data_IF_393841920822
#
_entry.id   IF_393841920822
#
_cell.length_a   1.000
_cell.length_b   1.000
_cell.length_c   1.000
_cell.angle_alpha   90.00
_cell.angle_beta   90.00
_cell.angle_gamma   90.00
#
_symmetry.space_group_name_H-M   'P 1'
#
loop_
_entity.id
_entity.type
_entity.pdbx_description
1 polymer ?
#
# COMPACT_ATOMS: atom_id res chain seq x y z
N UNK A 1 -4.83 -20.05 -15.29
CA UNK A 1 -5.66 -20.82 -14.98
C UNK A 1 -5.39 -21.77 -14.46
N UNK A 2 -5.13 -22.87 -15.80
CA UNK A 2 -4.97 -24.55 -15.61
C UNK A 2 -3.47 -24.78 -14.32
N UNK A 3 -2.42 -23.88 -14.60
CA UNK A 3 -1.34 -23.75 -13.31
C UNK A 3 -2.32 -23.82 -11.80
N UNK A 4 -3.07 -22.58 -11.57
CA UNK A 4 -3.90 -22.40 -10.38
C UNK A 4 -4.14 -23.58 -10.00
N UNK A 5 -5.12 -23.71 -11.05
CA UNK A 5 -6.11 -25.42 -10.56
C UNK A 5 -5.25 -26.83 -10.25
N UNK A 6 -4.01 -27.02 -11.41
CA UNK A 6 -3.07 -28.06 -10.52
C UNK A 6 -2.33 -27.66 -9.47
N UNK A 7 -2.00 -26.56 -8.80
CA UNK A 7 -1.34 -26.29 -7.56
C UNK A 7 -2.07 -26.37 -6.89
N UNK A 8 -3.91 -26.24 -6.86
CA UNK A 8 -4.70 -26.37 -5.86
C UNK A 8 -5.17 -27.42 -5.72
N UNK A 9 -4.98 -28.21 -6.00
CA UNK A 9 -5.63 -29.54 -6.31
C UNK A 9 -7.22 -29.51 -7.16
N UNK A 10 -7.45 -28.15 -7.30
CA UNK A 10 -9.11 -28.00 -7.69
C UNK A 10 -9.58 -28.26 -9.03
N UNK A 11 -10.38 -28.54 -9.64
CA UNK A 11 -10.86 -28.61 -11.26
C UNK A 11 -11.19 -27.41 -11.68
N UNK A 12 -11.10 -27.35 -13.02
CA UNK A 12 -10.86 -25.96 -13.52
C UNK A 12 -12.74 -25.36 -13.41
N UNK A 13 -13.61 -26.36 -13.48
CA UNK A 13 -14.67 -25.95 -13.53
C UNK A 13 -15.65 -25.31 -11.90
N UNK A 14 -14.63 -26.26 -11.29
CA UNK A 14 -15.04 -25.48 -9.90
C UNK A 14 -14.73 -23.74 -9.86
N UNK A 15 -13.53 -23.65 -10.40
CA UNK A 15 -12.81 -22.16 -10.53
C UNK A 15 -14.07 -21.10 -11.18
N UNK A 16 -14.52 -22.07 -12.38
CA UNK A 16 -14.93 -21.01 -13.49
C UNK A 16 -16.73 -20.93 -12.87
N UNK A 17 -17.40 -21.59 -11.83
CA UNK A 17 -18.33 -21.69 -10.82
C UNK A 17 -18.28 -20.19 -9.82
N UNK A 18 -17.02 -20.36 -9.44
CA UNK A 18 -17.19 -18.97 -8.46
C UNK A 18 -16.61 -17.51 -9.39
N UNK A 19 -15.82 -17.72 -10.29
CA UNK A 19 -15.22 -16.60 -10.79
C UNK A 19 -14.94 -16.87 -12.53
N UNK A 20 -16.01 -15.45 -13.07
CA UNK A 20 -16.08 -16.37 -14.86
C UNK A 20 -14.59 -16.30 -15.16
N UNK A 21 -13.69 -15.73 -14.80
CA UNK A 21 -12.43 -15.37 -15.59
C UNK A 21 -11.34 -15.31 -14.91
N UNK A 22 -9.97 -14.97 -15.30
CA UNK A 22 -8.57 -15.03 -13.98
C UNK A 22 -8.64 -13.76 -13.85
N UNK A 23 -9.41 -12.06 -14.09
CA UNK A 23 -9.21 -10.98 -13.73
C UNK A 23 -10.04 -10.81 -12.36
N UNK A 24 -11.14 -11.45 -12.50
CA UNK A 24 -12.38 -11.79 -11.64
C UNK A 24 -11.30 -12.52 -10.17
N UNK A 25 -10.98 -13.70 -10.34
CA UNK A 25 -10.04 -14.34 -9.68
C UNK A 25 -9.02 -13.36 -8.96
N UNK A 26 -8.04 -13.12 -9.97
CA UNK A 26 -7.34 -11.68 -9.53
C UNK A 26 -7.70 -10.50 -8.56
N UNK A 27 -9.06 -9.64 -9.02
CA UNK A 27 -9.47 -9.37 -8.31
C UNK A 27 -9.91 -9.64 -6.83
N UNK A 28 -10.41 -10.73 -6.54
CA UNK A 28 -10.70 -11.28 -5.54
C UNK A 28 -9.53 -11.88 -4.64
N UNK A 29 -8.14 -11.77 -5.07
CA UNK A 29 -7.30 -12.07 -4.39
C UNK A 29 -6.41 -11.07 -3.72
N UNK A 30 -6.37 -9.78 -4.48
CA UNK A 30 -6.32 -8.23 -4.30
C UNK A 30 -7.39 -8.10 -2.65
N UNK A 31 -8.57 -8.33 -2.84
CA UNK A 31 -9.21 -7.30 -2.19
C UNK A 31 -9.16 -8.14 -0.86
N UNK A 32 -9.04 -9.61 -1.10
CA UNK A 32 -8.61 -10.16 0.25
C UNK A 32 -7.39 -9.74 0.72
N UNK A 33 -6.61 -9.35 0.13
CA UNK A 33 -5.02 -8.53 0.51
C UNK A 33 -5.21 -7.49 1.20
N UNK A 34 -6.13 -6.62 0.75
CA UNK A 34 -6.32 -5.14 1.64
C UNK A 34 -7.12 -5.48 2.75
N UNK A 35 -8.26 -6.56 2.43
CA UNK A 35 -9.31 -6.67 3.77
C UNK A 35 -8.27 -7.15 5.16
N UNK A 36 -7.60 -8.16 4.26
CA UNK A 36 -6.02 -8.89 5.60
C UNK A 36 -5.76 -7.77 6.56
N UNK A 37 -4.91 -6.85 5.41
CA UNK A 37 -4.16 -5.87 5.59
C UNK A 37 -4.92 -4.78 6.61
N UNK A 38 -5.85 -4.52 6.20
CA UNK A 38 -6.84 -3.50 7.12
C UNK A 38 -7.42 -4.47 8.53
N UNK A 39 -7.73 -5.31 8.30
CA UNK A 39 -8.10 -6.01 9.82
C UNK A 39 -7.06 -6.20 10.65
N UNK A 40 -5.66 -6.47 10.16
CA UNK A 40 -4.52 -6.67 10.72
C UNK A 40 -4.28 -5.12 11.81
N UNK A 41 -4.47 -4.05 10.82
CA UNK A 41 -4.72 -2.47 11.21
C UNK A 41 -5.04 -2.68 12.35
N UNK A 42 -6.37 -2.25 12.26
CA UNK A 42 -7.23 -2.25 13.42
C UNK A 42 -7.45 -3.54 14.39
N UNK A 43 -6.81 -4.47 14.33
CA UNK A 43 -6.99 -5.38 15.89
C UNK A 43 -6.24 -5.26 16.32
N UNK A 44 -4.64 -4.82 16.17
CA UNK A 44 -3.35 -4.56 17.07
C UNK A 44 -2.79 -3.60 16.94
N UNK A 45 -3.04 -2.31 16.17
CA UNK A 45 -3.14 -0.73 15.90
C UNK A 45 -3.98 0.35 16.45
N UNK A 46 -5.07 0.10 16.04
CA UNK A 46 -6.04 1.09 15.94
C UNK A 46 -5.98 2.45 16.59
N UNK A 47 -5.78 2.19 17.85
CA UNK A 47 -5.94 3.32 18.80
C UNK A 47 -4.67 4.34 18.49
N UNK A 48 -3.11 3.59 18.31
CA UNK A 48 -1.85 4.30 17.98
C UNK A 48 -2.24 4.97 16.83
N UNK A 49 -2.53 3.99 15.67
CA UNK A 49 -2.59 4.68 14.09
C UNK A 49 -3.76 5.54 14.43
N UNK A 50 -4.87 5.35 14.65
CA UNK A 50 -5.67 6.68 14.30
C UNK A 50 -5.39 7.79 15.55
N UNK A 51 -4.37 7.68 16.53
CA UNK A 51 -3.81 9.19 17.31
C UNK A 51 -3.03 9.51 15.99
N UNK A 52 -2.03 9.22 14.42
CA UNK A 52 -1.31 9.73 13.75
C UNK A 52 -0.13 9.09 13.86
N UNK A 53 0.22 7.89 14.74
CA UNK A 53 1.46 6.86 14.56
C UNK A 53 2.14 6.37 13.19
N UNK A 54 2.20 7.39 12.39
CA UNK A 54 2.87 6.94 11.19
C UNK A 54 4.10 5.69 10.93
N UNK A 55 4.45 5.92 11.89
CA UNK A 55 6.00 5.17 12.22
C UNK A 55 5.56 3.44 12.40
N UNK A 56 3.98 3.50 13.45
CA UNK A 56 3.64 2.12 13.81
C UNK A 56 3.35 1.39 12.25
N UNK A 57 2.31 2.92 11.41
CA UNK A 57 1.95 1.89 10.27
C UNK A 57 2.66 1.29 9.47
N UNK A 58 3.82 2.12 9.02
CA UNK A 58 5.05 1.25 8.36
C UNK A 58 5.23 -0.09 9.22
N UNK A 59 5.61 0.18 10.41
CA UNK A 59 6.50 -1.33 11.57
C UNK A 59 5.02 -2.07 11.05
N UNK A 60 3.94 -2.19 11.64
CA UNK A 60 2.78 -2.86 10.74
C UNK A 60 2.59 -3.38 9.91
N UNK A 61 2.63 -3.10 8.46
CA UNK A 61 2.73 -3.13 7.48
C UNK A 61 3.71 -4.60 7.09
N UNK A 62 5.41 -3.61 7.43
CA UNK A 62 6.35 -4.45 7.33
C UNK A 62 5.98 -6.03 7.94
N UNK A 63 5.90 -6.10 9.37
CA UNK A 63 5.56 -7.29 10.20
C UNK A 63 4.34 -7.93 9.34
N UNK A 64 3.18 -7.46 8.70
CA UNK A 64 2.13 -7.96 8.14
C UNK A 64 2.92 -8.83 7.09
N UNK A 65 3.53 -8.37 6.41
CA UNK A 65 4.22 -8.88 4.58
C UNK A 65 4.73 -9.88 5.25
N UNK A 66 5.82 -9.51 6.37
CA UNK A 66 7.03 -10.93 7.15
C UNK A 66 5.70 -11.96 7.24
N UNK A 67 4.98 -11.65 7.81
CA UNK A 67 4.26 -13.21 8.25
C UNK A 67 3.25 -13.82 7.08
N UNK A 68 2.90 -12.83 6.41
CA UNK A 68 1.84 -13.30 5.30
C UNK A 68 2.58 -13.11 3.89
N UNK A 69 3.95 -13.84 3.49
CA UNK A 69 4.38 -13.27 2.34
C UNK A 69 3.36 -13.71 0.90
N UNK A 70 3.10 -14.47 0.91
CA UNK A 70 1.56 -14.57 -0.30
C UNK A 70 0.85 -12.94 -0.53
N UNK A 71 0.66 -11.97 0.76
CA UNK A 71 -0.15 -11.82 0.78
C UNK A 71 1.25 -10.11 0.25
N UNK A 72 2.25 -9.93 0.66
CA UNK A 72 3.17 -9.79 -0.13
C UNK A 72 3.05 -9.45 -1.39
N UNK A 73 3.54 -10.86 -2.16
CA UNK A 73 3.18 -10.15 -3.26
C UNK A 73 2.07 -9.83 -4.15
N UNK A 74 1.01 -10.19 -3.61
CA UNK A 74 0.00 -9.79 -4.25
C UNK A 74 -0.08 -8.18 -4.06
N UNK A 75 0.16 -7.59 -2.93
CA UNK A 75 -0.12 -6.51 -2.37
C UNK A 75 1.05 -5.23 -3.81
N UNK A 76 2.24 -5.88 -3.70
CA UNK A 76 2.93 -4.98 -4.66
C UNK A 76 2.96 -5.30 -5.88
N UNK A 77 2.14 -6.55 -6.37
CA UNK A 77 1.85 -6.65 -7.72
C UNK A 77 0.92 -5.56 -8.42
N UNK A 78 -0.28 -5.31 -7.31
CA UNK A 78 -1.44 -4.39 -7.38
C UNK A 78 -0.77 -2.95 -7.22
N UNK A 79 0.48 -2.76 -6.14
CA UNK A 79 0.47 -1.56 -6.36
C UNK A 79 1.47 -1.43 -7.59
N UNK A 80 2.68 -1.79 -8.08
CA UNK A 80 3.08 -1.60 -9.00
C UNK A 80 3.31 -1.71 -10.24
N UNK A 81 2.30 -3.17 -10.79
CA UNK A 81 2.29 -3.60 -11.66
C UNK A 81 0.57 -4.38 -12.03
N UNK A 82 -0.07 -3.54 -12.05
CA UNK A 82 -1.54 -3.58 -12.12
C UNK A 82 -1.43 -3.55 -13.92
N UNK A 83 -2.17 -4.61 -14.25
CA UNK A 83 -2.41 -4.75 -15.67
C UNK A 83 -3.53 -3.61 -16.17
N UNK A 84 -3.52 -2.90 -17.29
CA UNK A 84 -4.18 -1.19 -17.53
C UNK A 84 -5.61 -1.75 -17.44
N UNK A 85 -6.22 -2.73 -17.88
CA UNK A 85 -7.66 -2.84 -18.08
C UNK A 85 -8.62 -3.18 -16.92
N UNK A 86 -7.78 -3.25 -15.54
CA UNK A 86 -7.89 -3.64 -14.55
C UNK A 86 -7.71 -2.63 -13.52
N UNK A 87 -7.09 -1.63 -13.90
CA UNK A 87 -6.12 -0.11 -12.90
C UNK A 87 -7.72 0.10 -12.44
N UNK A 88 -8.80 0.51 -12.39
CA UNK A 88 -9.78 0.99 -11.80
C UNK A 88 -10.45 0.42 -10.71
N UNK A 89 -10.65 -0.90 -10.97
CA UNK A 89 -11.28 -2.04 -10.15
C UNK A 89 -10.04 -2.28 -9.26
N UNK A 90 -8.76 -2.29 -9.44
CA UNK A 90 -7.82 -2.25 -8.10
C UNK A 90 -8.06 -0.76 -7.13
N UNK A 91 -8.23 0.43 -7.82
CA UNK A 91 -8.25 1.47 -7.30
C UNK A 91 -9.21 1.20 -6.39
N UNK A 92 -10.37 0.73 -6.97
CA UNK A 92 -11.80 0.95 -6.28
C UNK A 92 -11.43 0.13 -4.62
N UNK A 93 -10.80 -1.09 -5.22
CA UNK A 93 -10.57 -1.91 -4.19
C UNK A 93 -9.15 -1.17 -2.48
N UNK A 94 -8.87 0.11 -2.78
CA UNK A 94 -8.03 0.72 -2.29
C UNK A 94 -8.68 1.34 -1.40
N UNK A 95 -9.97 1.58 -1.46
CA UNK A 95 -10.68 3.10 -0.52
C UNK A 95 -10.61 2.67 1.16
N UNK A 96 -10.97 1.54 1.50
CA UNK A 96 -11.07 1.42 2.79
C UNK A 96 -9.65 1.99 3.58
N UNK A 97 -8.02 1.34 2.49
CA UNK A 97 -7.07 1.48 3.08
C UNK A 97 -6.61 3.01 3.08
N UNK A 98 -7.03 3.62 2.01
CA UNK A 98 -7.07 4.81 1.67
C UNK A 98 -7.27 5.87 2.34
N UNK A 99 -8.70 5.69 2.81
CA UNK A 99 -9.44 6.27 4.04
C UNK A 99 -8.75 6.32 5.41
N UNK A 100 -8.34 4.67 5.76
CA UNK A 100 -7.62 4.99 6.94
C UNK A 100 -6.23 5.60 6.90
N UNK A 101 -5.27 5.60 5.78
CA UNK A 101 -4.32 5.91 6.15
C UNK A 101 -4.13 7.59 5.63
N UNK A 102 -4.90 8.30 5.33
CA UNK A 102 -5.77 9.75 5.48
C UNK A 102 -5.93 9.98 7.05
N UNK A 103 -6.87 9.42 7.40
CA UNK A 103 -7.15 9.34 9.35
C UNK A 103 -5.88 9.43 9.74
N UNK A 104 -4.67 8.65 9.70
CA UNK A 104 -3.68 8.57 10.15
C UNK A 104 -3.23 9.91 9.82
N UNK A 105 -2.70 10.47 8.65
CA UNK A 105 -1.90 11.43 8.21
C UNK A 105 -2.90 12.44 9.10
N UNK A 106 -3.72 12.73 8.56
CA UNK A 106 -4.71 13.78 9.49
C UNK A 106 -4.11 14.31 10.63
N UNK A 107 -4.53 12.97 11.24
CA UNK A 107 -4.25 13.14 12.86
C UNK A 107 -3.00 13.18 13.24
N UNK A 108 -1.69 12.83 12.85
CA UNK A 108 -0.35 13.15 12.48
C UNK A 108 0.67 14.46 12.49
N UNK A 109 -0.30 15.06 11.04
CA UNK A 109 -0.52 16.31 11.09
C UNK A 109 -0.71 17.71 11.82
N UNK A 110 -1.86 17.30 12.60
CA UNK A 110 -2.43 18.00 13.56
C UNK A 110 -1.86 18.09 14.71
N UNK A 111 -0.57 17.66 14.89
CA UNK A 111 0.30 17.38 15.79
C UNK A 111 1.53 18.02 15.93
N UNK A 112 1.73 18.27 14.56
CA UNK A 112 2.89 18.83 14.32
C UNK A 112 2.80 20.57 13.73
N UNK A 113 3.50 21.15 14.27
CA UNK A 113 3.63 22.03 13.98
C UNK A 113 4.16 22.85 12.87
N UNK A 114 3.09 23.21 11.52
CA UNK A 114 3.41 23.28 10.26
C UNK A 114 4.52 24.49 9.99
N UNK A 115 5.00 24.64 8.85
CA UNK A 115 5.85 25.73 8.34
C UNK A 115 4.70 26.81 7.87
N UNK A 116 5.40 27.99 8.24
CA UNK A 116 4.59 29.17 8.06
C UNK A 116 3.99 29.18 6.31
N UNK A 117 2.50 29.66 6.34
CA UNK A 117 1.60 29.55 5.18
C UNK A 117 1.23 28.08 4.37
N UNK A 118 1.67 27.07 4.98
CA UNK A 118 1.04 25.25 4.69
C UNK A 118 0.28 25.12 5.43
N UNK A 119 -1.18 24.49 4.84
CA UNK A 119 -2.28 24.10 5.59
C UNK A 119 -1.77 22.13 5.82
N UNK A 120 -3.03 21.86 6.25
CA UNK A 120 -2.73 20.40 6.55
C UNK A 120 -3.40 19.81 5.40
N UNK A 121 -4.20 20.68 4.49
CA UNK A 121 -4.81 19.67 3.30
C UNK A 121 -3.64 19.85 2.25
N UNK A 122 -2.87 20.83 2.10
CA UNK A 122 -1.70 21.15 1.37
C UNK A 122 -0.59 19.71 1.66
N UNK A 123 -0.59 20.02 3.18
CA UNK A 123 0.46 18.83 3.76
C UNK A 123 -0.14 17.19 2.73
N UNK A 124 -1.56 16.82 3.36
CA UNK A 124 -1.96 15.91 2.95
C UNK A 124 -1.83 15.52 1.13
N UNK A 125 -2.13 16.47 0.28
CA UNK A 125 -2.07 16.44 -0.92
C UNK A 125 -0.67 16.14 -1.63
N UNK A 126 0.55 16.96 -0.66
CA UNK A 126 2.07 16.50 -0.92
C UNK A 126 2.21 15.68 -1.23
N UNK A 127 1.96 14.42 0.43
CA UNK A 127 2.06 13.29 0.63
C UNK A 127 1.69 12.53 0.06
N UNK A 128 0.31 12.30 -0.80
CA UNK A 128 -0.47 11.60 -2.02
C UNK A 128 0.14 11.78 -3.17
N UNK A 129 1.02 13.19 -3.55
CA UNK A 129 1.68 12.55 -4.83
C UNK A 129 3.03 12.50 -4.70
N UNK A 130 3.68 12.74 -3.57
CA UNK A 130 4.85 12.28 -3.40
C UNK A 130 5.28 10.82 -3.00
N UNK A 131 4.40 9.92 -2.69
CA UNK A 131 3.86 8.64 -2.38
C UNK A 131 3.23 8.03 -3.96
N UNK A 132 2.80 8.34 -4.67
CA UNK A 132 2.71 8.11 -5.85
C UNK A 132 3.69 8.48 -7.07
N UNK A 133 4.37 9.49 -6.74
CA UNK A 133 5.58 9.71 -7.53
C UNK A 133 6.74 8.59 -7.19
N UNK A 134 6.69 8.38 -6.30
CA UNK A 134 7.79 7.37 -5.20
C UNK A 134 7.77 6.23 -6.19
N UNK A 135 5.83 5.34 -6.10
CA UNK A 135 5.80 4.11 -6.17
C UNK A 135 5.52 4.12 -8.43
N UNK A 136 5.06 5.59 -8.70
CA UNK A 136 5.97 5.52 -10.26
C UNK A 136 7.16 5.54 -10.65
N UNK A 137 8.48 5.61 -9.70
CA UNK A 137 10.06 5.44 -9.80
C UNK A 137 10.14 4.23 -10.03
N UNK A 138 9.24 2.86 -8.95
CA UNK A 138 9.55 2.04 -8.81
C UNK A 138 9.04 1.21 -9.97
N UNK A 139 7.59 1.45 -10.40
CA UNK A 139 6.97 0.92 -12.08
C UNK A 139 7.99 0.55 -12.74
N UNK A 140 8.42 2.07 -12.86
CA UNK A 140 9.29 1.93 -14.35
C UNK A 140 10.61 1.15 -14.30
N UNK A 141 11.00 0.66 -12.86
CA UNK A 141 12.02 -0.36 -12.75
C UNK A 141 12.00 -1.54 -13.22
N UNK A 142 10.55 -1.98 -13.40
CA UNK A 142 9.88 -3.29 -13.78
C UNK A 142 10.43 -3.57 -15.13
N UNK A 143 10.53 -2.25 -15.96
CA UNK A 143 11.29 -2.51 -17.31
C UNK A 143 12.64 -2.86 -17.83
N UNK A 144 13.29 -2.54 -16.69
CA UNK A 144 14.77 -2.46 -16.69
C UNK A 144 15.22 -3.81 -16.20
N UNK A 145 14.41 -4.93 -16.14
CA UNK A 145 14.59 -6.07 -15.76
C UNK A 145 15.19 -6.73 -14.54
N UNK A 146 15.16 -5.73 -13.78
CA UNK A 146 14.73 -6.03 -12.41
C UNK A 146 14.31 -7.03 -11.58
N UNK A 147 15.05 -8.20 -10.84
CA UNK A 147 13.94 -9.24 -10.03
C UNK A 147 12.78 -8.76 -9.50
N UNK A 148 11.75 -9.59 -9.46
CA UNK A 148 10.20 -8.34 -8.64
C UNK A 148 10.52 -8.25 -7.43
N UNK A 149 11.07 -9.28 -6.65
CA UNK A 149 11.43 -9.28 -5.18
C UNK A 149 12.58 -8.38 -4.54
N UNK A 150 13.46 -8.48 -5.73
CA UNK A 150 14.52 -7.28 -5.54
C UNK A 150 14.07 -6.21 -5.47
N UNK A 151 13.41 -5.90 -6.07
CA UNK A 151 12.91 -4.81 -6.40
C UNK A 151 11.57 -4.08 -5.47
N UNK A 152 10.60 -5.28 -4.89
CA UNK A 152 10.14 -4.62 -3.66
C UNK A 152 10.75 -4.42 -2.55
N UNK A 153 11.81 -5.60 -2.05
CA UNK A 153 12.89 -5.38 -1.08
C UNK A 153 13.46 -3.69 -0.79
N UNK A 154 13.99 -2.93 -2.25
CA UNK A 154 14.08 -2.01 -2.28
C UNK A 154 13.51 -1.09 -1.93
N UNK A 155 12.20 -1.08 -2.76
CA UNK A 155 11.05 -0.13 -2.29
C UNK A 155 10.87 -0.20 -1.02
N UNK A 156 10.58 -1.12 0.11
CA UNK A 156 10.35 -1.37 1.46
C UNK A 156 11.43 -0.51 1.97
N UNK A 157 12.80 -1.10 1.28
CA UNK A 157 13.88 -0.19 2.14
C UNK A 157 13.83 1.30 2.29
N UNK A 158 13.53 1.68 0.98
CA UNK A 158 13.84 2.97 0.80
C UNK A 158 12.57 3.80 1.38
N UNK A 159 11.77 3.30 1.37
CA UNK A 159 10.25 4.29 1.76
C UNK A 159 10.40 5.04 3.25
N UNK A 160 10.96 4.52 4.30
CA UNK A 160 10.98 5.21 5.39
C UNK A 160 11.67 6.44 5.44
N UNK A 161 12.81 6.32 4.40
CA UNK A 161 13.90 6.83 4.46
C UNK A 161 13.10 8.75 3.32
N UNK A 162 12.32 8.34 2.26
CA UNK A 162 11.41 8.67 1.68
C UNK A 162 10.52 9.75 2.55
N UNK A 163 10.00 9.30 3.36
CA UNK A 163 8.65 9.41 4.03
C UNK A 163 9.70 11.33 5.32
N UNK A 164 10.33 10.24 5.34
CA UNK A 164 11.56 11.22 6.95
C UNK A 164 11.40 12.54 5.68
N UNK A 165 12.22 12.32 4.55
CA UNK A 165 12.33 13.79 3.70
C UNK A 165 11.61 14.11 3.20
N UNK A 166 10.27 13.52 2.92
CA UNK A 166 8.89 14.34 2.98
C UNK A 166 8.23 15.59 4.25
N UNK A 167 8.91 15.10 5.43
CA UNK A 167 8.13 15.63 6.67
C UNK A 167 8.96 16.91 6.68
N UNK A 168 10.40 16.97 6.17
CA UNK A 168 10.91 17.83 6.65
C UNK A 168 10.49 19.33 5.41
N UNK A 169 9.56 18.70 4.67
CA UNK A 169 9.07 19.62 3.87
C UNK A 169 7.62 20.15 4.61
N UNK A 170 6.93 19.71 5.14
CA UNK A 170 5.77 20.15 5.81
C UNK A 170 5.96 20.52 7.31
N UNK A 171 6.94 19.74 8.17
CA UNK A 171 6.90 20.54 9.82
C UNK A 171 8.06 21.54 9.49
N UNK A 172 7.61 22.69 10.43
CA UNK A 172 8.52 23.57 11.17
C UNK A 172 9.45 22.77 12.04
N UNK A 173 11.19 23.35 11.46
CA UNK A 173 11.98 22.83 12.23
C UNK A 173 11.96 23.61 13.74
N UNK A 174 11.78 22.67 14.64
CA UNK A 174 12.77 23.54 16.20
C UNK A 174 13.69 23.75 15.81
N UNK A 175 13.79 25.52 15.57
CA UNK A 175 16.05 26.23 15.94
C UNK A 175 15.76 26.02 17.01
N UNK A 176 16.79 25.31 17.39
CA UNK A 176 16.66 24.97 19.24
C UNK A 176 17.74 26.49 19.29
#
# INVERSE_FOLDING_TARGET
MNNICKNAAISKGIIYHYFKDKDELYLACIQECYRALYDFYLKDGKTFLLNGDVQLLMEMRMNFFKNYPVYRGLFFQALLNTPQRLKKEVEDLKESIKQLHFEIYLNYLKKLKLRDNITIEQSIKYLDIMQNAYNDYFRKQIESNLDFETLIDEHEKLIPKWIDLMMYGIAKEEIE
#
